data_IF_892505843296
#
_entry.id   IF_892505843296
#
_cell.length_a   1.000
_cell.length_b   1.000
_cell.length_c   1.000
_cell.angle_alpha   90.00
_cell.angle_beta   90.00
_cell.angle_gamma   90.00
#
_symmetry.space_group_name_H-M   'P 1'
#
loop_
_entity.id
_entity.type
_entity.pdbx_description
1 polymer ?
#
# COMPACT_ATOMS: atom_id res chain seq x y z
N UNK A 1 12.32 -4.21 -17.71
CA UNK A 1 11.96 -4.79 -16.84
C UNK A 1 11.03 -4.65 -15.74
N UNK A 2 10.03 -4.91 -14.73
CA UNK A 2 8.99 -4.93 -13.85
C UNK A 2 8.92 -4.28 -12.42
N UNK A 3 8.49 -3.69 -12.08
CA UNK A 3 8.48 -3.65 -10.60
C UNK A 3 7.30 -4.26 -9.85
N UNK A 4 7.83 -4.65 -8.68
CA UNK A 4 6.35 -5.42 -7.51
C UNK A 4 6.74 -4.05 -6.48
N UNK A 5 6.12 -4.13 -6.10
CA UNK A 5 5.89 -3.09 -4.97
C UNK A 5 5.07 -3.68 -3.55
N UNK A 6 5.24 -4.18 -2.60
CA UNK A 6 4.95 -5.04 -1.69
C UNK A 6 4.21 -3.92 -0.53
N UNK A 7 3.64 -3.47 0.13
CA UNK A 7 3.43 -2.66 1.42
C UNK A 7 3.15 -4.04 2.34
N UNK A 8 3.90 -3.93 3.53
CA UNK A 8 3.98 -4.58 4.91
C UNK A 8 4.37 -3.81 6.16
N UNK A 9 4.47 -4.59 7.09
CA UNK A 9 5.18 -3.85 8.83
C UNK A 9 5.64 -5.32 9.45
N UNK A 10 6.61 -5.07 10.26
CA UNK A 10 6.32 -5.78 11.42
C UNK A 10 5.48 -6.55 11.81
N UNK A 11 5.12 -7.51 11.85
CA UNK A 11 4.24 -8.27 13.08
C UNK A 11 4.32 -8.38 14.70
N UNK A 12 3.47 -7.48 15.74
CA UNK A 12 3.82 -7.63 17.05
C UNK A 12 3.61 -9.19 17.33
N UNK A 13 4.43 -9.67 18.05
CA UNK A 13 4.47 -10.55 18.96
C UNK A 13 3.83 -10.37 20.54
N UNK A 14 3.26 -11.28 21.02
CA UNK A 14 2.26 -11.05 22.09
C UNK A 14 2.97 -12.74 22.88
N UNK A 15 3.11 -12.12 24.51
CA UNK A 15 3.26 -13.41 25.32
C UNK A 15 2.05 -14.35 25.44
N UNK A 16 0.77 -14.16 25.08
CA UNK A 16 -0.06 -15.50 25.40
C UNK A 16 -0.15 -16.12 24.01
N UNK A 17 0.56 -15.43 22.79
CA UNK A 17 0.21 -16.47 21.56
C UNK A 17 2.06 -16.53 21.39
N UNK A 18 2.69 -16.16 21.88
CA UNK A 18 4.17 -16.41 21.53
C UNK A 18 5.19 -16.77 22.39
N UNK A 19 4.65 -16.80 23.25
CA UNK A 19 5.75 -16.94 24.96
C UNK A 19 6.29 -15.51 24.77
N UNK A 20 6.56 -14.77 24.22
CA UNK A 20 7.38 -13.50 24.40
C UNK A 20 6.47 -11.99 23.72
N UNK A 21 7.48 -11.08 24.42
CA UNK A 21 7.23 -9.67 23.79
C UNK A 21 8.05 -9.44 22.40
N UNK A 22 7.98 -8.95 21.45
CA UNK A 22 8.66 -8.46 20.20
C UNK A 22 7.94 -8.57 19.37
N UNK A 23 8.72 -8.36 18.00
CA UNK A 23 8.69 -8.14 16.94
C UNK A 23 8.77 -9.48 15.81
N UNK A 24 8.33 -9.76 14.93
CA UNK A 24 8.12 -10.46 13.65
C UNK A 24 9.02 -9.89 12.97
N UNK A 25 9.96 -10.28 12.09
CA UNK A 25 10.55 -9.53 10.82
C UNK A 25 9.23 -9.93 9.47
N UNK A 26 8.73 -9.58 9.38
CA UNK A 26 7.89 -9.84 7.99
C UNK A 26 8.64 -9.49 6.66
N UNK A 27 8.86 -8.20 7.16
CA UNK A 27 9.85 -7.45 5.47
C UNK A 27 10.50 -8.21 5.04
N UNK A 28 11.50 -8.68 5.95
CA UNK A 28 12.61 -9.76 6.17
C UNK A 28 12.38 -10.89 5.16
N UNK A 29 11.42 -10.98 5.86
CA UNK A 29 10.70 -12.88 5.09
C UNK A 29 10.57 -12.54 3.82
N UNK A 30 9.46 -11.58 3.52
CA UNK A 30 9.52 -10.86 2.03
C UNK A 30 10.37 -10.99 1.21
N UNK A 31 11.75 -9.96 1.98
CA UNK A 31 12.72 -9.65 0.89
C UNK A 31 13.18 -11.28 0.50
N UNK A 32 14.00 -11.76 1.32
CA UNK A 32 14.46 -13.13 1.29
C UNK A 32 13.55 -14.06 0.35
N UNK A 33 12.15 -14.21 0.33
CA UNK A 33 11.76 -15.20 -0.63
C UNK A 33 11.30 -13.86 -2.06
N UNK A 34 11.50 -12.85 -1.97
CA UNK A 34 11.26 -12.41 -3.37
C UNK A 34 12.89 -12.42 -3.89
N UNK A 35 13.95 -12.24 -3.47
CA UNK A 35 15.29 -12.72 -3.60
C UNK A 35 15.79 -14.14 -4.08
N UNK A 36 14.96 -15.15 -3.12
CA UNK A 36 14.68 -16.69 -3.57
C UNK A 36 14.49 -16.95 -4.86
N UNK A 37 13.07 -16.20 -5.39
CA UNK A 37 12.36 -15.87 -6.37
C UNK A 37 13.00 -15.19 -7.42
N UNK A 38 13.90 -14.82 -7.72
CA UNK A 38 15.05 -14.11 -8.25
C UNK A 38 14.41 -12.79 -9.03
N UNK A 39 13.94 -12.09 -8.14
CA UNK A 39 13.84 -10.96 -8.20
C UNK A 39 15.49 -10.10 -7.53
N UNK A 40 15.28 -8.98 -8.20
CA UNK A 40 16.28 -8.09 -7.13
C UNK A 40 15.37 -7.62 -6.51
N UNK A 41 16.16 -7.39 -4.97
CA UNK A 41 15.85 -6.55 -3.72
C UNK A 41 16.17 -4.81 -4.69
N UNK A 42 14.98 -3.67 -4.66
CA UNK A 42 15.63 -2.42 -5.18
C UNK A 42 15.54 -1.44 -4.62
N UNK A 43 14.43 -1.11 -3.51
CA UNK A 43 14.16 -0.12 -2.43
C UNK A 43 13.12 -0.35 -1.11
N UNK A 44 13.60 0.57 -0.62
CA UNK A 44 12.45 0.56 0.79
C UNK A 44 12.17 1.96 1.29
N UNK A 45 11.28 1.97 1.54
CA UNK A 45 10.29 3.30 1.84
C UNK A 45 9.85 2.77 2.96
N UNK A 46 9.89 3.66 4.17
CA UNK A 46 9.17 3.63 5.35
C UNK A 46 8.30 4.45 5.11
N UNK A 47 6.84 3.92 6.03
CA UNK A 47 5.70 5.00 5.96
C UNK A 47 5.36 5.56 7.02
N UNK A 48 5.54 6.36 7.55
CA UNK A 48 5.53 6.93 9.11
C UNK A 48 3.75 6.76 9.28
N UNK A 49 3.90 6.71 10.86
CA UNK A 49 2.68 6.06 11.11
C UNK A 49 2.17 7.20 12.57
N UNK A 50 1.41 7.67 13.02
CA UNK A 50 0.98 8.20 14.80
C UNK A 50 1.11 7.26 15.23
N UNK A 51 2.35 7.30 16.43
CA UNK A 51 2.72 6.18 16.96
C UNK A 51 0.84 6.20 18.56
N UNK A 52 0.58 7.60 18.42
CA UNK A 52 -0.34 7.74 19.24
C UNK A 52 -1.84 6.32 19.30
N UNK A 53 -2.11 7.08 17.29
CA UNK A 53 -3.38 6.00 16.52
C UNK A 53 -2.84 5.07 16.57
N UNK A 54 -1.27 4.40 16.62
CA UNK A 54 -1.23 2.92 16.18
C UNK A 54 -1.89 2.57 17.99
N UNK A 55 -0.89 3.03 19.11
CA UNK A 55 -1.26 2.27 20.43
C UNK A 55 -2.42 2.59 20.46
N UNK A 56 -3.70 3.51 20.23
CA UNK A 56 -5.18 3.60 20.23
C UNK A 56 -6.24 2.22 19.58
N UNK A 57 -5.33 1.99 18.52
CA UNK A 57 -5.62 0.80 17.34
C UNK A 57 -5.64 -0.63 18.22
N UNK A 58 -3.90 -0.71 18.07
CA UNK A 58 -3.33 -2.26 18.55
C UNK A 58 -3.27 -2.35 20.54
N UNK A 59 -4.19 -1.62 20.89
CA UNK A 59 -3.87 -1.33 22.83
C UNK A 59 -2.22 -2.15 22.71
N UNK A 60 -1.28 -1.43 22.26
CA UNK A 60 0.59 -1.73 22.53
C UNK A 60 0.64 -0.87 23.81
N UNK A 61 0.72 -1.29 25.11
CA UNK A 61 1.24 -0.60 25.50
C UNK A 61 2.73 -0.25 25.79
N UNK A 62 3.33 -0.83 25.24
CA UNK A 62 4.89 -0.47 24.92
C UNK A 62 5.27 0.92 24.74
N UNK A 63 3.86 1.37 23.98
CA UNK A 63 3.91 3.22 23.11
C UNK A 63 3.61 3.96 24.29
N UNK A 64 3.05 3.33 25.49
CA UNK A 64 2.36 4.32 26.68
C UNK A 64 3.93 4.91 27.50
N UNK A 65 4.06 5.91 27.86
CA UNK A 65 4.91 6.82 28.77
C UNK A 65 4.89 6.24 29.98
N UNK A 66 3.93 5.50 30.45
CA UNK A 66 4.18 4.86 32.35
C UNK A 66 5.09 3.83 31.76
N UNK A 67 4.43 2.82 30.39
CA UNK A 67 6.07 1.82 30.45
C UNK A 67 7.26 2.05 30.05
N UNK A 68 7.38 3.04 29.95
CA UNK A 68 8.95 3.91 29.99
C UNK A 68 9.28 4.02 31.41
N UNK A 69 8.59 4.89 32.32
CA UNK A 69 8.63 4.82 33.38
C UNK A 69 8.98 3.76 34.16
N UNK A 70 7.84 2.87 34.00
CA UNK A 70 8.07 1.71 34.99
C UNK A 70 9.07 0.48 34.35
N UNK A 71 9.32 0.10 32.99
CA UNK A 71 10.28 -0.99 32.92
C UNK A 71 10.37 -0.35 31.48
N UNK A 72 11.82 0.48 31.04
CA UNK A 72 11.89 0.86 29.49
C UNK A 72 12.09 -0.07 28.81
N UNK A 73 12.79 -1.51 28.98
CA UNK A 73 13.07 -2.76 28.09
C UNK A 73 11.72 -2.98 27.68
N UNK A 74 10.69 -2.68 28.02
CA UNK A 74 8.96 -2.96 27.28
C UNK A 74 8.57 -1.92 26.77
N UNK A 75 9.55 -1.03 27.00
CA UNK A 75 8.85 0.56 25.86
C UNK A 75 9.72 -0.22 24.81
N UNK A 76 9.05 0.69 23.18
CA UNK A 76 8.89 0.57 22.49
C UNK A 76 8.51 1.99 21.47
N UNK A 77 9.23 2.07 20.45
CA UNK A 77 8.41 3.44 19.46
C UNK A 77 7.26 2.77 18.43
N UNK A 78 6.51 3.81 17.94
CA UNK A 78 5.47 3.02 17.07
C UNK A 78 6.03 2.01 15.85
N UNK A 79 5.20 1.46 15.40
CA UNK A 79 5.61 0.23 13.72
C UNK A 79 5.60 1.28 13.12
N UNK A 80 6.54 1.40 11.88
CA UNK A 80 6.01 2.31 10.52
C UNK A 80 5.53 0.90 9.81
N UNK A 81 5.17 0.94 8.58
CA UNK A 81 4.92 0.22 8.13
C UNK A 81 6.08 0.52 6.50
N UNK A 82 5.92 -0.52 5.68
CA UNK A 82 6.90 -0.29 4.76
C UNK A 82 6.23 -0.58 3.42
N UNK A 83 7.19 -0.06 1.89
CA UNK A 83 6.82 -0.48 0.82
C UNK A 83 7.99 -1.01 0.43
N UNK A 84 7.94 -2.17 -0.15
CA UNK A 84 9.54 -2.56 -0.28
C UNK A 84 9.35 -3.19 -1.81
N UNK A 85 10.20 -2.82 -2.59
CA UNK A 85 10.12 -2.36 -3.97
C UNK A 85 11.43 -3.67 -4.90
N UNK A 86 10.66 -4.72 -5.71
CA UNK A 86 11.62 -5.63 -6.35
C UNK A 86 11.45 -5.27 -7.97
N UNK A 87 12.78 -5.51 -8.60
CA UNK A 87 12.81 -5.41 -9.83
C UNK A 87 13.41 -6.66 -10.48
N UNK A 88 12.21 -7.38 -11.45
CA UNK A 88 12.76 -8.49 -11.75
C UNK A 88 13.82 -8.58 -13.24
N UNK A 89 14.51 -8.79 -12.87
CA UNK A 89 15.55 -8.72 -14.07
C UNK A 89 15.27 -9.07 -15.56
N UNK A 90 15.28 -8.41 -16.90
CA UNK A 90 14.88 -9.37 -17.50
C UNK A 90 15.50 -10.34 -18.27
N UNK A 91 14.83 -11.22 -18.58
CA UNK A 91 15.66 -13.13 -18.69
C UNK A 91 16.11 -12.64 -20.52
N UNK A 92 15.54 -11.52 -21.28
CA UNK A 92 15.39 -11.52 -22.55
C UNK A 92 16.21 -10.02 -23.01
N UNK A 93 16.59 -9.29 -23.97
CA UNK A 93 16.84 -8.69 -24.54
C UNK A 93 15.44 -7.70 -24.44
N UNK A 94 14.51 -8.13 -24.36
CA UNK A 94 13.07 -6.97 -24.78
C UNK A 94 12.53 -6.97 -22.98
N UNK A 95 13.04 -5.71 -22.55
CA UNK A 95 13.19 -4.99 -21.41
C UNK A 95 11.64 -4.37 -22.12
N UNK A 96 10.82 -4.28 -20.95
CA UNK A 96 9.50 -3.51 -20.84
C UNK A 96 10.22 -1.84 -21.11
N UNK A 97 9.14 -1.11 -21.47
CA UNK A 97 9.79 0.30 -22.02
C UNK A 97 10.16 0.92 -20.52
N UNK A 98 10.65 1.41 -20.55
CA UNK A 98 11.14 2.98 -19.17
C UNK A 98 10.16 3.70 -19.00
N UNK A 99 9.73 3.41 -17.63
CA UNK A 99 8.99 4.81 -17.49
C UNK A 99 9.70 6.15 -17.35
N UNK A 100 8.74 6.62 -18.42
CA UNK A 100 8.87 7.86 -19.16
C UNK A 100 8.46 9.01 -17.98
N UNK A 101 8.74 10.02 -17.78
CA UNK A 101 8.05 11.05 -16.43
C UNK A 101 7.94 12.55 -17.29
N UNK A 102 6.64 13.12 -17.43
CA UNK A 102 7.07 14.34 -18.21
C UNK A 102 7.21 15.65 -17.23
N UNK A 103 8.02 16.57 -16.85
CA UNK A 103 8.62 17.43 -16.09
C UNK A 103 7.31 18.21 -15.82
N UNK A 104 6.50 18.65 -16.80
CA UNK A 104 5.21 19.48 -16.12
C UNK A 104 3.98 18.87 -15.89
N UNK A 105 3.91 17.11 -15.79
CA UNK A 105 2.69 16.21 -14.82
C UNK A 105 3.30 16.11 -13.82
N UNK A 106 4.78 15.93 -13.83
CA UNK A 106 5.45 14.96 -12.77
C UNK A 106 7.43 16.15 -12.68
N UNK A 107 6.43 17.34 -11.65
CA UNK A 107 7.89 18.50 -11.05
C UNK A 107 8.48 17.86 -10.71
N UNK A 108 10.12 18.17 -10.62
CA UNK A 108 11.19 17.85 -9.60
C UNK A 108 10.80 18.30 -8.41
N UNK A 109 10.19 19.53 -7.73
CA UNK A 109 9.42 19.17 -6.30
C UNK A 109 9.00 18.34 -6.14
N UNK A 110 8.16 17.76 -6.69
CA UNK A 110 7.39 16.91 -6.69
C UNK A 110 8.08 15.18 -6.39
N UNK A 111 9.40 15.39 -7.61
CA UNK A 111 10.03 14.13 -7.53
C UNK A 111 10.58 14.16 -6.41
N UNK A 112 11.54 15.46 -5.90
CA UNK A 112 12.29 15.58 -4.58
C UNK A 112 11.52 14.66 -3.48
N UNK A 113 10.12 15.33 -3.15
CA UNK A 113 9.39 14.72 -2.14
C UNK A 113 8.37 13.19 -2.04
N UNK A 114 8.92 12.77 -3.29
CA UNK A 114 8.55 11.61 -3.42
C UNK A 114 9.85 10.49 -3.54
N UNK A 115 11.04 11.17 -3.37
CA UNK A 115 12.28 10.55 -3.53
C UNK A 115 12.59 10.35 -2.07
N UNK A 116 12.22 10.68 -0.93
CA UNK A 116 12.47 10.57 0.20
C UNK A 116 12.21 9.40 1.02
N UNK A 117 13.28 8.40 2.12
CA UNK A 117 13.15 7.19 2.11
C UNK A 117 11.99 7.30 3.09
N UNK A 118 11.12 8.20 3.80
CA UNK A 118 10.46 8.26 4.66
C UNK A 118 9.03 9.13 4.13
N UNK A 119 8.15 8.34 3.84
CA UNK A 119 6.79 8.99 3.80
C UNK A 119 6.08 9.30 4.92
N UNK A 120 5.65 11.00 5.13
CA UNK A 120 5.49 11.33 6.53
C UNK A 120 4.33 12.00 5.84
N UNK A 121 3.88 12.29 5.11
CA UNK A 121 2.49 12.59 4.38
C UNK A 121 1.50 12.19 3.67
N UNK A 122 1.73 10.42 3.78
CA UNK A 122 0.66 9.37 3.69
C UNK A 122 -0.57 10.07 4.60
N UNK A 123 -2.19 10.25 3.99
CA UNK A 123 -2.62 10.20 4.75
C UNK A 123 -3.87 9.05 5.41
N UNK A 124 -3.73 8.28 6.60
CA UNK A 124 -3.69 7.38 7.22
C UNK A 124 -5.21 7.21 7.12
N UNK A 125 -6.12 8.49 6.83
CA UNK A 125 -8.08 7.82 6.77
C UNK A 125 -8.45 8.14 5.36
N UNK A 126 -6.97 8.20 4.16
CA UNK A 126 -7.59 8.40 3.08
C UNK A 126 -8.09 6.91 2.63
N UNK A 127 -8.64 6.26 2.36
CA UNK A 127 -8.50 5.45 1.85
C UNK A 127 -10.36 4.81 1.68
N UNK A 128 -10.86 3.30 0.84
CA UNK A 128 -12.03 3.12 0.21
C UNK A 128 -12.88 2.89 1.58
N UNK A 129 -14.18 3.05 1.55
CA UNK A 129 -15.07 2.82 2.52
C UNK A 129 -15.59 1.08 2.84
N UNK A 130 -14.58 0.64 3.67
CA UNK A 130 -14.68 -0.78 4.54
C UNK A 130 -16.20 -0.70 4.79
N UNK A 131 -16.74 0.00 5.12
CA UNK A 131 -17.91 -0.19 6.14
C UNK A 131 -18.97 -1.06 5.36
N UNK A 132 -19.05 -0.79 3.78
CA UNK A 132 -19.61 -1.43 2.51
C UNK A 132 -19.54 -3.35 2.22
N UNK A 133 -18.55 -3.33 2.89
CA UNK A 133 -17.67 -4.88 2.51
C UNK A 133 -18.04 -5.91 3.50
N UNK A 134 -18.40 -5.49 4.84
CA UNK A 134 -18.74 -5.93 6.26
C UNK A 134 -19.89 -6.44 6.57
N UNK A 135 -19.90 -8.30 6.28
CA UNK A 135 -21.19 -8.99 6.67
C UNK A 135 -21.56 -9.01 8.18
N UNK A 136 -20.19 -9.24 8.98
CA UNK A 136 -20.28 -10.03 10.07
C UNK A 136 -19.01 -9.24 11.05
N UNK A 137 -19.41 -9.23 12.51
CA UNK A 137 -18.89 -8.46 13.44
C UNK A 137 -17.32 -8.94 13.87
N UNK A 138 -17.29 -10.41 12.84
CA UNK A 138 -15.79 -10.79 13.01
C UNK A 138 -14.76 -10.62 12.18
N UNK A 139 -15.01 -9.90 10.87
CA UNK A 139 -14.61 -9.39 10.13
C UNK A 139 -13.07 -8.14 10.47
N UNK A 140 -12.77 -7.95 11.47
CA UNK A 140 -11.96 -6.52 12.19
C UNK A 140 -10.65 -6.13 11.20
N UNK A 141 -10.43 -7.45 10.62
CA UNK A 141 -9.00 -7.27 9.86
C UNK A 141 -9.02 -6.37 8.27
N UNK A 142 -10.25 -6.17 7.74
CA UNK A 142 -10.04 -5.26 6.58
C UNK A 142 -9.67 -3.65 6.72
N UNK A 143 -8.28 -3.88 6.77
CA UNK A 143 -7.33 -2.45 6.53
C UNK A 143 -6.98 -2.02 4.97
N UNK A 144 -8.38 -1.31 4.38
CA UNK A 144 -7.90 -1.51 2.87
C UNK A 144 -6.42 -0.01 3.00
N UNK A 145 -5.64 -0.53 1.87
CA UNK A 145 -4.48 0.56 1.84
C UNK A 145 -5.13 1.79 1.35
N UNK A 146 -3.64 2.80 1.89
CA UNK A 146 -3.95 4.51 1.63
C UNK A 146 -4.15 4.57 0.47
N UNK A 147 -4.81 5.24 -0.56
CA UNK A 147 -5.24 5.85 -1.73
C UNK A 147 -3.84 6.70 -2.17
N UNK A 148 -3.09 7.95 -1.61
CA UNK A 148 -2.15 8.54 -1.60
C UNK A 148 -0.81 7.60 -1.71
N UNK A 149 -0.81 6.64 -1.28
CA UNK A 149 0.31 5.38 -1.23
C UNK A 149 0.23 5.07 -2.64
N UNK A 150 -0.90 4.14 -2.81
CA UNK A 150 -1.21 3.51 -4.09
C UNK A 150 -1.17 4.43 -5.73
N UNK A 151 -0.99 5.54 -5.22
CA UNK A 151 -1.11 6.62 -6.21
C UNK A 151 0.12 6.74 -6.37
N UNK A 152 1.10 7.28 -5.52
CA UNK A 152 2.55 7.04 -5.43
C UNK A 152 3.04 6.43 -6.58
N UNK A 153 2.96 4.73 -6.03
CA UNK A 153 3.60 3.66 -6.35
C UNK A 153 3.21 3.59 -7.96
N UNK A 154 2.05 3.67 -8.17
CA UNK A 154 1.68 3.79 -9.74
C UNK A 154 2.43 4.43 -10.67
N UNK A 155 2.22 6.23 -10.23
CA UNK A 155 2.79 7.15 -10.88
C UNK A 155 4.26 7.11 -10.75
N UNK A 156 4.78 6.56 -10.10
CA UNK A 156 6.62 6.12 -9.45
C UNK A 156 6.95 5.30 -10.56
N UNK A 157 6.03 4.14 -10.59
CA UNK A 157 6.58 2.80 -11.49
C UNK A 157 5.91 2.19 -12.44
N UNK A 158 5.32 3.07 -13.43
CA UNK A 158 4.30 3.15 -14.69
C UNK A 158 4.15 4.26 -15.52
N UNK A 159 3.95 3.88 -16.61
CA UNK A 159 3.20 4.83 -17.77
C UNK A 159 1.77 4.20 -17.36
N UNK A 160 0.93 5.72 -18.19
CA UNK A 160 -0.75 6.14 -18.88
C UNK A 160 -0.46 4.86 -19.72
N UNK A 161 -1.54 3.82 -19.67
CA UNK A 161 -1.83 2.75 -20.14
C UNK A 161 -1.02 1.17 -19.81
N UNK A 162 -0.10 1.14 -19.13
CA UNK A 162 0.29 0.26 -18.26
C UNK A 162 -0.58 -0.40 -17.59
N UNK A 163 -0.17 -1.76 -17.49
CA UNK A 163 -1.49 -2.73 -16.81
C UNK A 163 -0.63 -2.64 -14.86
N UNK A 164 -1.42 -2.25 -14.09
CA UNK A 164 -1.27 -2.60 -12.53
C UNK A 164 -1.92 -4.57 -12.04
N UNK A 165 -1.28 -4.96 -12.05
CA UNK A 165 -1.47 -6.24 -10.79
C UNK A 165 -1.82 -6.51 -9.91
N UNK A 166 -2.37 -6.45 -8.77
CA UNK A 166 -2.61 -6.87 -7.32
C UNK A 166 -3.26 -8.55 -7.73
N UNK A 167 -2.44 -9.28 -7.03
CA UNK A 167 -2.81 -10.91 -6.47
C UNK A 167 -3.88 -10.72 -5.45
N UNK A 168 -3.75 -9.37 -4.54
CA UNK A 168 -4.66 -9.72 -3.34
C UNK A 168 -5.46 -8.40 -3.15
N UNK A 169 -6.39 -8.16 -4.24
CA UNK A 169 -6.88 -7.24 -4.31
C UNK A 169 -7.93 -6.63 -3.36
N UNK A 170 -8.50 -7.25 -2.51
CA UNK A 170 -8.91 -6.33 -1.56
C UNK A 170 -10.29 -6.02 -1.79
N UNK A 171 -11.13 -5.03 -1.09
CA UNK A 171 -12.22 -4.42 -2.63
C UNK A 171 -11.95 -3.18 -3.43
N UNK A 172 -10.53 -3.49 -3.19
CA UNK A 172 -10.06 -2.78 -4.76
C UNK A 172 -9.46 -1.65 -5.18
N UNK A 173 -8.44 -1.27 -3.93
CA UNK A 173 -8.07 -0.06 -3.61
C UNK A 173 -7.07 0.13 -5.17
N UNK A 174 -6.61 -0.83 -5.36
CA UNK A 174 -4.81 -0.62 -6.03
C UNK A 174 -5.77 -0.79 -7.62
N UNK A 175 -6.48 -1.26 -7.63
CA UNK A 175 -7.37 -0.84 -9.09
C UNK A 175 -8.19 0.28 -9.02
N UNK A 176 -8.74 1.12 -8.05
CA UNK A 176 -10.22 2.70 -8.37
C UNK A 176 -8.43 3.38 -8.57
N UNK A 177 -7.04 3.35 -7.85
CA UNK A 177 -6.14 4.21 -8.16
C UNK A 177 -5.55 4.05 -9.55
N UNK A 178 -5.32 2.61 -9.90
CA UNK A 178 -5.02 2.60 -11.50
C UNK A 178 -5.92 2.82 -12.19
N UNK A 179 -7.23 3.14 -12.45
CA UNK A 179 -8.21 3.77 -13.60
C UNK A 179 -8.04 5.20 -13.45
N UNK A 180 -8.01 5.98 -11.98
CA UNK A 180 -7.72 7.49 -11.68
C UNK A 180 -6.31 7.47 -12.02
N UNK A 181 -5.35 6.80 -12.63
CA UNK A 181 -4.20 7.32 -12.19
C UNK A 181 -3.80 7.22 -14.61
N UNK A 182 -4.87 6.64 -15.06
CA UNK A 182 -5.24 5.80 -16.48
C UNK A 182 -4.08 4.77 -17.03
N UNK A 183 -4.34 3.85 -15.68
CA UNK A 183 -3.85 2.63 -16.07
C UNK A 183 -4.70 1.69 -16.11
N UNK A 184 -4.56 0.39 -16.68
CA UNK A 184 -5.41 -0.70 -16.65
C UNK A 184 -5.20 -1.96 -15.64
N UNK A 185 -6.05 -2.78 -14.98
CA UNK A 185 -5.90 -3.12 -13.51
C UNK A 185 -6.38 -4.75 -13.99
N UNK A 186 -6.28 -5.22 -13.94
CA UNK A 186 -6.22 -7.15 -13.25
C UNK A 186 -6.08 -7.24 -11.97
N UNK A 187 -6.82 -7.58 -11.08
CA UNK A 187 -6.87 -8.13 -9.79
C UNK A 187 -7.56 -9.59 -9.61
N UNK A 188 -7.16 -10.20 -8.08
CA UNK A 188 -7.86 -11.27 -7.77
C UNK A 188 -8.16 -10.87 -6.48
N UNK A 189 -9.35 -12.10 -5.66
CA UNK A 189 -9.79 -11.74 -4.65
C UNK A 189 -10.26 -13.00 -4.30
N UNK A 190 -9.65 -13.93 -3.16
CA UNK A 190 -10.82 -15.53 -2.84
C UNK A 190 -12.13 -14.92 -2.52
N UNK A 191 -12.18 -13.68 -1.32
CA UNK A 191 -13.31 -13.50 -0.82
C UNK A 191 -14.34 -12.72 -1.89
N UNK A 192 -15.39 -13.55 -1.93
CA UNK A 192 -16.22 -13.31 -2.86
C UNK A 192 -17.39 -11.88 -2.69
N UNK A 193 -16.94 -11.33 -1.15
CA UNK A 193 -18.17 -10.45 -0.55
C UNK A 193 -16.78 -9.39 -1.28
N UNK A 194 -15.50 -9.37 -0.93
CA UNK A 194 -14.66 -8.34 -1.30
C UNK A 194 -14.29 -8.16 -2.31
N UNK A 195 -14.54 -9.47 -3.54
CA UNK A 195 -13.84 -8.99 -5.00
C UNK A 195 -15.88 -8.57 -5.42
N UNK A 196 -17.03 -9.04 -4.58
CA UNK A 196 -18.10 -8.39 -5.18
C UNK A 196 -18.14 -6.50 -4.87
N UNK A 197 -17.40 -5.99 -4.25
CA UNK A 197 -17.11 -5.07 -3.24
C UNK A 197 -16.21 -4.07 -4.25
N UNK A 198 -15.14 -4.69 -4.26
CA UNK A 198 -13.81 -4.15 -5.76
C UNK A 198 -14.88 -4.20 -7.05
N UNK A 199 -15.84 -5.17 -7.53
CA UNK A 199 -16.41 -4.64 -8.54
C UNK A 199 -17.29 -3.38 -8.51
N UNK A 200 -18.05 -3.36 -7.33
CA UNK A 200 -18.82 -2.18 -7.19
C UNK A 200 -18.18 -0.80 -6.88
N UNK A 201 -16.67 -0.77 -6.44
CA UNK A 201 -15.75 0.29 -6.76
C UNK A 201 -15.56 0.37 -7.74
N UNK A 202 -15.12 -0.26 -8.39
CA UNK A 202 -14.02 0.14 -9.96
C UNK A 202 -15.67 0.85 -10.92
N UNK A 203 -17.03 -0.01 -10.88
CA UNK A 203 -17.66 0.65 -11.39
C UNK A 203 -17.90 1.92 -11.55
N UNK A 204 -18.25 2.25 -10.18
CA UNK A 204 -18.15 4.01 -9.70
C UNK A 204 -17.48 4.61 -10.07
N UNK A 205 -16.31 4.25 -10.36
CA UNK A 205 -15.46 5.23 -11.15
C UNK A 205 -15.28 5.55 -12.59
N UNK A 206 -15.76 4.42 -12.81
CA UNK A 206 -16.43 4.42 -14.72
C UNK A 206 -17.40 5.54 -14.89
N UNK A 207 -18.63 5.01 -14.18
CA UNK A 207 -19.56 6.08 -13.99
C UNK A 207 -19.36 7.28 -13.72
N UNK A 208 -18.44 7.93 -12.74
CA UNK A 208 -17.90 9.33 -12.47
C UNK A 208 -17.23 10.09 -13.53
N UNK A 209 -16.53 9.22 -14.58
CA UNK A 209 -15.82 9.48 -15.28
C UNK A 209 -16.26 9.88 -16.79
N UNK A 210 -17.58 8.83 -16.85
CA UNK A 210 -18.35 8.98 -18.17
C UNK A 210 -19.59 10.42 -17.86
N UNK A 211 -20.16 10.75 -16.40
CA UNK A 211 -21.02 11.63 -16.33
C UNK A 211 -20.50 12.96 -16.31
N UNK A 212 -18.39 12.99 -15.54
CA UNK A 212 -17.85 13.82 -16.49
C UNK A 212 -17.24 14.84 -17.00
N UNK A 213 -17.13 13.38 -18.21
CA UNK A 213 -17.26 13.87 -19.54
C UNK A 213 -18.29 14.47 -20.43
N UNK A 214 -19.63 14.17 -19.81
CA UNK A 214 -21.05 14.82 -20.32
C UNK A 214 -20.96 15.99 -20.15
N UNK A 215 -20.59 16.37 -18.88
CA UNK A 215 -20.61 18.04 -18.30
C UNK A 215 -19.57 18.77 -18.83
N UNK A 216 -18.48 17.98 -19.56
CA UNK A 216 -17.38 18.95 -19.96
C UNK A 216 -17.75 19.54 -21.33
N UNK A 217 -18.62 18.67 -21.96
CA UNK A 217 -18.67 19.38 -23.46
C UNK A 217 -20.09 20.04 -23.43
N UNK A 218 -20.73 20.64 -22.31
CA UNK A 218 -21.93 21.46 -22.35
C UNK A 218 -21.32 22.58 -21.78
N UNK A 219 -20.31 22.74 -21.45
CA UNK A 219 -19.70 24.37 -21.30
C UNK A 219 -18.47 24.85 -22.12
#
# INVERSE_FOLDING_TARGET
GRLTAVHCSDLPRTKGTHGEVGLYDMPGDVIRAHVAAGWTYHSRICIWKDPVVEMQRTKALGLLYKQLQKDSTRSRQGMPDYVLVFRKTPSDEKAADPVGQDARQFPVSQWQKWADPVWMDINQTNVLNVRAAKEDKDEKHLCPLQLDLIERAIRLWSNEGDTVLSPFMGIGSEGFMALRCNRRFIGSELKETYFRQAVKNLRAHDDETVFGDLFSQVA
#
